data_IF_273579077635
#
_entry.id   IF_273579077635
#
_cell.length_a   1.000
_cell.length_b   1.000
_cell.length_c   1.000
_cell.angle_alpha   90.00
_cell.angle_beta   90.00
_cell.angle_gamma   90.00
#
_symmetry.space_group_name_H-M   'P 1'
#
loop_
_entity.id
_entity.type
_entity.pdbx_description
1 polymer ?
#
# COMPACT_ATOMS: atom_id res chain seq x y z
N UNK A 1 -4.82 9.05 -16.20
CA UNK A 1 -5.14 9.21 -14.68
C UNK A 1 -4.74 10.70 -14.83
N UNK A 2 -5.56 10.99 -13.46
CA UNK A 2 -5.33 12.49 -13.19
C UNK A 2 -3.74 12.82 -12.41
N UNK A 3 -3.28 14.16 -12.55
CA UNK A 3 -1.93 13.54 -12.10
C UNK A 3 -1.57 14.84 -12.11
N UNK A 4 -0.64 15.79 -11.36
CA UNK A 4 -0.38 17.23 -11.19
C UNK A 4 0.66 17.50 -12.87
N UNK A 5 0.56 18.41 -13.71
CA UNK A 5 0.95 18.63 -15.02
C UNK A 5 1.99 18.78 -14.72
N UNK A 6 3.46 19.03 -14.17
CA UNK A 6 4.63 18.80 -14.28
C UNK A 6 4.96 17.49 -13.77
N UNK A 7 4.10 16.16 -13.92
CA UNK A 7 3.98 14.61 -13.92
C UNK A 7 3.69 14.14 -15.22
N UNK A 8 2.85 14.71 -16.53
CA UNK A 8 2.75 14.56 -17.52
C UNK A 8 3.65 14.62 -18.17
N UNK A 9 4.44 14.42 -18.84
CA UNK A 9 5.77 14.57 -19.88
C UNK A 9 5.32 15.24 -21.36
N UNK A 10 4.19 14.33 -21.91
CA UNK A 10 3.94 15.06 -23.33
C UNK A 10 3.32 16.11 -22.90
N UNK A 11 2.48 16.31 -21.97
CA UNK A 11 1.84 17.94 -21.58
C UNK A 11 2.65 18.91 -21.24
N UNK A 12 3.84 18.47 -20.36
CA UNK A 12 4.76 19.47 -20.15
C UNK A 12 5.34 19.36 -20.87
N UNK A 13 5.84 18.70 -21.64
CA UNK A 13 6.67 19.60 -22.73
C UNK A 13 6.09 20.48 -24.00
N UNK A 14 5.03 20.29 -24.17
CA UNK A 14 4.18 21.33 -25.29
C UNK A 14 4.34 22.42 -24.11
N UNK A 15 3.76 22.79 -22.89
CA UNK A 15 3.72 23.67 -22.23
C UNK A 15 4.98 24.44 -21.62
N UNK A 16 5.88 24.02 -21.67
CA UNK A 16 7.13 24.35 -21.24
C UNK A 16 8.50 24.53 -22.33
N UNK A 17 7.56 24.65 -23.69
CA UNK A 17 8.32 24.35 -24.72
C UNK A 17 8.42 26.20 -25.19
N UNK A 18 9.60 26.61 -25.57
CA UNK A 18 9.97 27.73 -25.85
C UNK A 18 9.32 28.39 -27.04
N UNK A 19 8.39 27.70 -27.84
CA UNK A 19 7.69 28.20 -28.73
C UNK A 19 6.18 27.03 -28.55
N UNK A 20 5.60 27.83 -27.82
CA UNK A 20 3.87 26.98 -27.53
C UNK A 20 3.47 27.45 -28.95
N UNK A 21 2.72 25.80 -29.79
CA UNK A 21 2.16 25.91 -30.81
C UNK A 21 0.69 26.05 -30.02
N UNK A 22 -0.40 27.10 -30.27
CA UNK A 22 -1.88 27.12 -30.21
C UNK A 22 -2.56 25.88 -31.17
N UNK A 23 -2.23 25.16 -31.38
CA UNK A 23 -3.03 23.90 -31.61
C UNK A 23 -3.55 22.92 -31.13
N UNK A 24 -2.75 23.44 -29.40
CA UNK A 24 -2.06 22.11 -28.58
C UNK A 24 -2.94 22.88 -27.45
N UNK A 25 -3.86 24.25 -27.67
CA UNK A 25 -4.53 24.91 -26.47
C UNK A 25 -6.09 23.85 -26.10
N UNK A 26 -6.55 23.51 -27.49
CA UNK A 26 -8.10 22.85 -26.71
C UNK A 26 -7.77 21.10 -26.35
N UNK A 27 -6.24 20.76 -26.60
CA UNK A 27 -5.81 19.77 -26.44
C UNK A 27 -6.29 19.41 -24.43
N UNK A 28 -5.16 20.86 -24.28
CA UNK A 28 -4.66 20.88 -22.59
C UNK A 28 -6.11 21.10 -22.50
N UNK A 29 -6.85 22.13 -22.75
CA UNK A 29 -8.44 22.27 -22.21
C UNK A 29 -8.74 21.04 -21.76
N UNK A 30 -9.26 20.48 -22.61
CA UNK A 30 -10.13 19.02 -22.66
C UNK A 30 -9.14 17.98 -21.95
N UNK A 31 -7.96 18.04 -21.68
CA UNK A 31 -7.08 17.00 -20.42
C UNK A 31 -7.22 17.69 -19.34
N UNK A 32 -7.95 18.84 -18.77
CA UNK A 32 -8.06 19.38 -17.99
C UNK A 32 -8.73 18.82 -16.76
N UNK A 33 -7.82 18.31 -15.51
CA UNK A 33 -8.73 17.41 -14.46
C UNK A 33 -8.70 18.00 -13.05
N UNK A 34 -9.48 17.75 -12.25
CA UNK A 34 -9.83 18.40 -10.52
C UNK A 34 -9.24 17.11 -9.73
N UNK A 35 -8.00 17.45 -8.89
CA UNK A 35 -7.66 17.05 -8.36
C UNK A 35 -7.69 17.43 -6.94
N UNK A 36 -7.65 16.78 -5.39
CA UNK A 36 -7.68 17.62 -4.09
C UNK A 36 -6.35 17.75 -3.82
N UNK A 37 -6.21 19.19 -3.47
CA UNK A 37 -5.18 19.48 -2.99
C UNK A 37 -4.31 19.84 -4.29
N UNK A 38 -4.45 19.88 -5.48
CA UNK A 38 -3.30 20.26 -6.79
C UNK A 38 -4.37 21.51 -7.47
N UNK A 39 -3.55 22.88 -8.01
CA UNK A 39 -3.61 23.71 -8.35
C UNK A 39 -3.76 23.67 -9.44
N UNK A 40 -3.19 22.61 -10.42
CA UNK A 40 -2.66 22.60 -11.96
C UNK A 40 -3.09 20.92 -11.98
N UNK A 41 -4.00 20.05 -12.42
CA UNK A 41 -4.28 19.10 -12.70
C UNK A 41 -4.59 18.50 -14.12
N UNK A 42 -4.18 17.29 -14.73
CA UNK A 42 -4.22 16.83 -16.15
C UNK A 42 -4.63 15.57 -16.49
N UNK A 43 -5.08 15.07 -17.16
CA UNK A 43 -5.44 13.40 -17.23
C UNK A 43 -4.24 13.51 -18.14
N UNK A 44 -3.33 12.43 -17.93
CA UNK A 44 -2.24 12.18 -18.01
C UNK A 44 -2.53 10.21 -18.60
N UNK A 45 -1.51 9.69 -19.71
CA UNK A 45 -1.86 8.23 -19.91
C UNK A 45 -0.20 7.89 -18.88
N UNK A 46 -0.82 5.90 -18.61
CA UNK A 46 0.40 5.66 -17.67
C UNK A 46 1.65 5.94 -18.37
N UNK A 47 1.83 5.76 -19.19
CA UNK A 47 3.01 5.94 -19.78
C UNK A 47 4.02 6.84 -20.07
N UNK A 48 3.14 8.04 -20.05
CA UNK A 48 3.24 9.51 -20.03
C UNK A 48 3.77 10.03 -18.43
N UNK A 49 3.47 9.10 -17.66
CA UNK A 49 3.64 10.11 -16.20
C UNK A 49 4.98 10.04 -16.20
N UNK A 50 5.89 10.80 -15.95
CA UNK A 50 7.37 10.73 -15.57
C UNK A 50 7.19 10.20 -14.08
N UNK A 51 7.26 9.10 -13.94
CA UNK A 51 8.09 8.11 -12.99
C UNK A 51 9.35 8.82 -12.81
N UNK A 52 9.66 10.30 -11.92
CA UNK A 52 10.75 10.55 -11.55
C UNK A 52 12.12 9.82 -12.11
N UNK A 53 12.43 9.77 -13.34
CA UNK A 53 13.62 9.18 -13.65
C UNK A 53 14.33 9.70 -12.57
N UNK A 54 15.03 8.58 -11.91
CA UNK A 54 16.18 8.52 -10.68
C UNK A 54 17.23 8.68 -11.20
N UNK A 55 17.53 9.69 -12.45
CA UNK A 55 19.08 9.70 -12.91
C UNK A 55 20.04 10.33 -12.30
N UNK A 56 19.35 10.83 -10.76
CA UNK A 56 20.16 10.71 -9.50
C UNK A 56 20.08 9.48 -9.06
N UNK A 57 20.96 8.92 -8.35
CA UNK A 57 20.94 8.14 -8.22
C UNK A 57 20.60 8.61 -6.20
N UNK A 58 18.98 8.76 -6.33
CA UNK A 58 18.70 9.00 -5.39
C UNK A 58 18.33 7.39 -4.47
N UNK A 59 19.04 7.78 -3.63
CA UNK A 59 19.30 5.81 -2.56
C UNK A 59 17.61 6.35 -1.87
N UNK A 60 16.63 5.77 -2.73
CA UNK A 60 15.67 5.53 -1.54
C UNK A 60 16.05 4.72 -0.92
N UNK A 61 15.58 5.06 0.20
CA UNK A 61 15.88 3.98 1.33
C UNK A 61 15.23 2.79 0.70
N UNK A 62 15.63 1.70 0.23
CA UNK A 62 14.97 0.28 0.17
C UNK A 62 14.01 -0.37 1.53
N UNK A 63 12.69 0.31 0.84
CA UNK A 63 11.75 0.46 2.14
C UNK A 63 11.15 -1.05 1.94
N UNK A 64 11.42 -1.61 1.01
CA UNK A 64 11.22 -3.20 1.01
C UNK A 64 12.33 -4.04 1.59
N UNK A 65 12.74 -5.00 2.83
CA UNK A 65 13.98 -5.59 2.61
C UNK A 65 13.75 -6.95 1.27
N UNK A 66 15.25 -7.18 0.60
CA UNK A 66 14.92 -8.03 -0.32
C UNK A 66 15.42 -9.50 0.16
N UNK A 67 15.21 -9.65 1.56
CA UNK A 67 15.16 -11.01 2.66
C UNK A 67 13.66 -10.71 2.90
N UNK A 68 12.50 -11.20 2.15
CA UNK A 68 11.08 -11.72 2.58
C UNK A 68 10.50 -12.69 1.73
N UNK A 69 9.46 -13.32 2.54
CA UNK A 69 8.30 -14.18 2.22
C UNK A 69 9.60 -15.49 1.76
N UNK A 70 10.09 -15.86 2.79
CA UNK A 70 10.63 -17.42 3.11
C UNK A 70 10.02 -18.37 3.52
N UNK A 71 9.42 -19.34 2.41
CA UNK A 71 8.21 -20.54 2.89
C UNK A 71 9.07 -21.72 2.21
N UNK A 72 8.42 -22.64 2.50
CA UNK A 72 8.92 -24.62 2.26
C UNK A 72 8.42 -25.30 1.29
N UNK A 73 7.00 -24.63 0.67
CA UNK A 73 6.00 -25.22 0.24
C UNK A 73 5.52 -24.27 -0.82
N UNK A 74 5.38 -25.31 -2.16
CA UNK A 74 4.81 -24.16 -3.30
C UNK A 74 3.45 -24.71 -3.70
N UNK A 75 2.68 -25.42 -2.52
CA UNK A 75 1.20 -26.15 -2.68
C UNK A 75 0.64 -26.25 -1.47
N UNK A 76 -0.46 -25.77 -1.19
CA UNK A 76 -1.56 -25.89 -0.45
C UNK A 76 -2.65 -26.74 -1.30
N UNK A 77 -2.66 -27.94 -0.75
CA UNK A 77 -3.20 -29.12 -0.94
C UNK A 77 -4.50 -29.74 -0.06
N UNK A 78 -5.72 -29.49 0.33
CA UNK A 78 -6.25 -29.74 1.39
C UNK A 78 -5.80 -29.14 2.83
N UNK A 79 -6.13 -28.05 2.69
CA UNK A 79 -5.69 -27.09 3.97
C UNK A 79 -5.48 -27.94 5.63
N UNK A 80 -4.56 -27.78 6.15
CA UNK A 80 -4.34 -28.51 7.22
C UNK A 80 -4.07 -26.97 7.79
N UNK A 81 -3.93 -27.18 9.76
CA UNK A 81 -3.80 -25.87 9.98
C UNK A 81 -2.18 -25.45 10.16
N UNK A 82 -2.24 -24.53 10.14
CA UNK A 82 -0.69 -23.86 9.60
C UNK A 82 0.70 -24.40 11.02
N UNK A 83 2.23 -24.52 10.83
CA UNK A 83 2.98 -24.91 11.74
C UNK A 83 3.23 -23.64 12.54
N UNK A 84 3.92 -24.09 13.51
CA UNK A 84 4.21 -22.81 14.56
C UNK A 84 5.28 -22.19 13.55
N UNK A 85 5.36 -20.71 13.53
CA UNK A 85 5.94 -19.59 12.83
C UNK A 85 6.45 -19.95 11.22
N UNK A 86 5.00 -20.40 10.45
CA UNK A 86 5.01 -21.08 9.04
C UNK A 86 4.65 -19.54 8.33
N UNK A 87 3.82 -18.46 8.79
CA UNK A 87 3.59 -17.44 7.93
C UNK A 87 4.13 -16.55 9.12
N UNK A 88 5.08 -15.50 9.22
CA UNK A 88 6.14 -15.02 10.36
C UNK A 88 4.79 -13.78 9.83
N UNK A 89 5.01 -13.38 8.49
CA UNK A 89 4.14 -12.17 8.35
C UNK A 89 2.57 -12.31 8.61
N UNK A 90 1.94 -12.78 8.82
CA UNK A 90 0.45 -12.67 9.36
C UNK A 90 0.58 -11.64 10.98
N UNK A 91 -0.32 -10.98 10.55
CA UNK A 91 -0.86 -9.83 11.38
C UNK A 91 -1.81 -9.71 11.83
N UNK A 92 -2.42 -9.29 13.18
CA UNK A 92 -3.77 -9.63 13.59
C UNK A 92 -3.94 -8.02 13.71
N UNK A 93 -5.03 -7.16 13.31
CA UNK A 93 -5.23 -6.48 13.67
C UNK A 93 -6.11 -5.74 14.73
N UNK A 94 -6.20 -5.13 15.95
CA UNK A 94 -7.51 -5.50 17.05
C UNK A 94 -7.51 -3.84 17.06
N UNK A 95 -9.27 -4.41 16.71
CA UNK A 95 -9.57 -2.82 16.91
C UNK A 95 -10.50 -2.73 18.24
N UNK A 96 -10.58 -1.04 18.49
CA UNK A 96 -11.94 -0.94 19.71
C UNK A 96 -13.08 -0.52 19.03
N UNK A 97 -14.51 -1.11 19.42
CA UNK A 97 -15.71 -0.55 19.05
C UNK A 97 -15.55 0.95 20.27
N UNK A 98 -15.75 1.80 19.85
CA UNK A 98 -16.23 3.28 20.54
C UNK A 98 -17.60 3.45 21.33
N UNK A 99 -18.42 2.67 21.04
CA UNK A 99 -19.56 2.97 22.08
C UNK A 99 -19.12 1.34 23.75
N UNK A 100 -19.13 0.65 23.06
CA UNK A 100 -18.65 -0.79 23.99
C UNK A 100 -17.38 -1.10 24.46
N UNK A 101 -16.29 -0.31 23.99
CA UNK A 101 -15.27 -0.48 24.40
C UNK A 101 -14.37 -1.51 24.33
N UNK A 102 -14.95 -2.51 24.20
CA UNK A 102 -14.77 -3.81 23.60
C UNK A 102 -13.53 -4.26 22.24
N UNK A 103 -12.60 -4.73 22.75
CA UNK A 103 -11.63 -5.51 21.60
C UNK A 103 -12.22 -6.18 20.80
N UNK A 104 -11.95 -6.59 19.48
CA UNK A 104 -12.23 -7.22 18.59
C UNK A 104 -11.00 -7.60 17.52
N UNK A 105 -10.95 -8.57 16.87
CA UNK A 105 -10.35 -8.78 15.34
C UNK A 105 -11.60 -9.35 14.29
N UNK A 106 -11.13 -8.39 13.36
CA UNK A 106 -12.20 -8.18 12.27
C UNK A 106 -10.97 -8.64 10.58
N UNK A 107 -10.22 -8.29 10.77
CA UNK A 107 -9.16 -8.08 9.81
C UNK A 107 -7.59 -8.69 9.93
N UNK A 108 -7.42 -8.91 9.06
CA UNK A 108 -6.07 -9.10 9.55
C UNK A 108 -4.67 -8.39 8.47
N UNK A 109 -3.31 -8.66 8.37
CA UNK A 109 -2.83 -7.89 7.51
C UNK A 109 -1.21 -8.70 7.52
N UNK A 110 -0.44 -7.69 6.61
CA UNK A 110 1.02 -8.76 6.00
C UNK A 110 1.94 -7.98 6.89
N UNK A 111 3.16 -7.95 7.10
CA UNK A 111 4.21 -7.51 7.59
C UNK A 111 5.08 -7.23 6.20
N UNK A 112 5.14 -6.16 5.56
CA UNK A 112 6.13 -5.68 4.53
C UNK A 112 7.54 -5.39 4.46
N UNK A 113 7.75 -4.73 5.82
CA UNK A 113 9.02 -4.45 6.53
C UNK A 113 8.68 -4.17 8.24
N UNK A 114 10.12 -3.65 8.71
CA UNK A 114 9.71 -3.25 10.29
C UNK A 114 8.77 -2.00 10.43
N UNK A 115 8.08 -1.69 9.50
CA UNK A 115 7.47 -0.89 10.24
C UNK A 115 6.27 -0.49 9.27
N UNK A 116 5.75 -1.24 8.71
CA UNK A 116 4.66 -1.13 7.75
C UNK A 116 3.70 -2.70 7.45
N UNK A 117 2.46 -2.78 7.73
CA UNK A 117 1.67 -3.32 7.34
C UNK A 117 0.81 -3.35 6.51
N UNK A 118 0.69 -4.27 5.48
CA UNK A 118 -0.20 -4.03 4.53
C UNK A 118 -1.22 -4.83 4.59
N UNK A 119 -2.75 -4.14 4.52
CA UNK A 119 -4.44 -4.48 4.58
C UNK A 119 -5.01 -3.82 3.65
N UNK A 120 -6.33 -4.38 3.77
CA UNK A 120 -7.22 -3.39 2.71
C UNK A 120 -7.87 -2.30 3.21
N UNK A 121 -7.88 -1.17 2.67
CA UNK A 121 -8.48 -0.07 2.94
C UNK A 121 -10.17 -0.29 3.49
N UNK A 122 -10.79 -1.65 3.38
CA UNK A 122 -12.01 -1.97 4.11
C UNK A 122 -11.23 -2.04 5.59
N UNK A 123 -10.43 -3.26 5.79
CA UNK A 123 -10.09 -3.60 7.15
C UNK A 123 -9.67 -2.41 7.81
N UNK A 124 -9.63 -0.95 7.64
CA UNK A 124 -9.11 0.14 7.96
C UNK A 124 -9.79 1.43 8.25
N UNK A 125 -10.97 1.60 7.31
CA UNK A 125 -11.79 2.81 7.33
C UNK A 125 -13.36 2.03 7.96
N UNK A 126 -13.42 2.01 9.38
CA UNK A 126 -14.73 2.24 10.09
C UNK A 126 -14.85 2.93 10.78
N UNK A 127 -15.69 3.43 11.25
CA UNK A 127 -16.57 4.78 11.52
C UNK A 127 -16.87 4.42 13.34
N UNK A 128 -17.26 2.98 13.25
CA UNK A 128 -17.80 2.61 14.83
C UNK A 128 -16.86 1.95 15.43
N UNK A 129 -15.43 1.87 14.90
CA UNK A 129 -14.29 1.20 15.69
C UNK A 129 -12.78 2.21 15.61
N UNK A 130 -11.80 2.13 16.47
CA UNK A 130 -10.03 2.22 16.19
C UNK A 130 -9.56 1.44 16.20
N UNK A 131 -8.86 1.44 14.52
CA UNK A 131 -7.35 0.49 14.90
C UNK A 131 -7.03 0.91 16.25
N UNK A 132 -6.60 -0.18 17.27
CA UNK A 132 -5.85 0.42 18.61
C UNK A 132 -4.61 -0.44 18.31
N UNK A 133 -4.62 -1.25 17.92
CA UNK A 133 -3.02 -2.37 17.99
C UNK A 133 -2.54 -3.10 17.24
N UNK A 134 -1.67 -3.98 16.68
CA UNK A 134 -1.30 -4.71 15.87
C UNK A 134 -0.50 -5.72 16.26
N UNK A 135 -0.61 -7.13 16.38
CA UNK A 135 -0.12 -8.12 17.39
C UNK A 135 0.48 -9.05 16.08
N UNK A 136 1.81 -9.23 15.83
CA UNK A 136 2.58 -10.00 14.75
C UNK A 136 3.18 -10.95 15.94
N UNK A 137 3.42 -12.42 15.44
CA UNK A 137 3.55 -13.25 15.81
C UNK A 137 2.66 -14.51 16.57
N UNK A 138 1.72 -14.42 16.11
CA UNK A 138 0.03 -15.02 17.44
C UNK A 138 0.37 -16.24 16.73
N UNK A 139 0.28 -17.15 16.89
CA UNK A 139 -0.16 -18.48 16.33
C UNK A 139 -1.95 -19.37 16.97
N UNK A 140 -1.72 -19.42 18.04
CA UNK A 140 -2.96 -20.22 18.92
C UNK A 140 -3.67 -19.01 20.23
N UNK A 141 -4.83 -17.99 19.75
CA UNK A 141 -5.32 -17.14 20.59
C UNK A 141 -5.59 -17.75 22.03
N UNK A 142 -5.89 -19.18 22.04
CA UNK A 142 -6.28 -19.82 23.18
C UNK A 142 -5.14 -20.11 24.38
N UNK A 143 -4.07 -19.86 23.76
CA UNK A 143 -2.89 -20.25 24.43
C UNK A 143 -1.47 -18.69 24.49
N UNK A 144 -0.88 -18.91 25.68
CA UNK A 144 0.05 -18.26 25.93
C UNK A 144 1.38 -18.95 27.17
N UNK A 145 1.95 -19.57 26.64
CA UNK A 145 2.93 -19.91 25.85
C UNK A 145 2.45 -20.63 24.15
N UNK A 146 2.62 -20.16 23.27
CA UNK A 146 2.46 -21.48 22.00
C UNK A 146 3.63 -22.20 22.03
N UNK A 147 3.16 -23.89 21.78
CA UNK A 147 4.50 -24.91 22.24
C UNK A 147 3.58 -25.52 21.26
N UNK A 148 4.91 -26.25 20.36
CA UNK A 148 4.91 -27.77 19.43
C UNK A 148 5.86 -28.44 20.71
N UNK A 149 4.97 -29.74 20.67
CA UNK A 149 5.96 -30.42 22.01
C UNK A 149 6.72 -31.59 20.78
N UNK A 150 6.61 -31.23 19.89
CA UNK A 150 7.53 -32.29 18.75
C UNK A 150 8.77 -31.37 18.32
N UNK A 151 9.50 -30.42 19.01
CA UNK A 151 10.33 -29.56 18.75
C UNK A 151 11.35 -29.72 19.67
#
# INVERSE_FOLDING_TARGET
MCVRIEQCQNIYNIITSPTPQPKYNYYIKQATCTQPGVSRSICCQLAEIESKNSTTAVTIPELLPRNCGKYLTNKISRGSNADLMEFPWMVWLIWKNKTSGRQFVFCHGSLVNKRYVLSSAWCVNDDSSILQQVRLGEYDRRQDPDCNVND
#
